data_IF_977600934759
#
_entry.id   IF_977600934759
#
_cell.length_a   1.000
_cell.length_b   1.000
_cell.length_c   1.000
_cell.angle_alpha   90.00
_cell.angle_beta   90.00
_cell.angle_gamma   90.00
#
_symmetry.space_group_name_H-M   'P 1'
#
loop_
_entity.id
_entity.type
_entity.pdbx_description
1 polymer ?
#
# COMPACT_ATOMS: atom_id res chain seq x y z
N UNK A 1 -3.14 -10.95 4.64
CA UNK A 1 -3.29 -11.86 4.44
C UNK A 1 -4.30 -12.77 4.40
N UNK A 2 -5.44 -12.30 5.77
CA UNK A 2 -6.26 -12.51 6.18
C UNK A 2 -7.49 -12.05 5.39
N UNK A 3 -7.64 -11.02 4.58
CA UNK A 3 -8.49 -10.46 3.82
C UNK A 3 -8.34 -11.33 1.81
N UNK A 4 -7.36 -11.48 1.69
CA UNK A 4 -6.98 -12.66 1.08
C UNK A 4 -7.46 -13.53 1.07
N UNK A 5 -7.48 -14.48 2.25
CA UNK A 5 -7.96 -15.52 2.24
C UNK A 5 -9.51 -15.89 2.87
N UNK A 6 -10.09 -14.77 3.05
CA UNK A 6 -11.28 -14.69 3.06
C UNK A 6 -12.01 -14.67 2.04
N UNK A 7 -11.84 -13.36 1.11
CA UNK A 7 -11.68 -13.34 -0.34
C UNK A 7 -12.07 -14.81 -1.33
N UNK A 8 -10.85 -15.45 -1.07
CA UNK A 8 -10.44 -16.92 -1.69
C UNK A 8 -11.63 -17.87 -0.98
N UNK A 9 -11.90 -18.09 -0.12
CA UNK A 9 -13.04 -19.07 0.44
C UNK A 9 -14.28 -18.59 0.28
N UNK A 10 -14.45 -17.62 0.09
CA UNK A 10 -15.72 -17.00 -0.52
C UNK A 10 -16.08 -17.45 -1.92
N UNK A 11 -14.85 -17.08 -2.76
CA UNK A 11 -14.77 -17.69 -3.91
C UNK A 11 -15.15 -18.95 -4.28
N UNK A 12 -14.81 -19.66 -3.33
CA UNK A 12 -14.57 -21.26 -3.59
C UNK A 12 -15.60 -21.96 -2.98
N UNK A 13 -16.28 -21.34 -2.19
CA UNK A 13 -17.91 -21.64 -1.64
C UNK A 13 -18.57 -21.14 -2.30
N UNK A 14 -19.00 -20.12 -3.48
CA UNK A 14 -19.96 -19.80 -4.06
C UNK A 14 -19.59 -20.46 -5.17
N UNK A 15 -18.45 -20.89 -5.77
CA UNK A 15 -18.33 -21.68 -6.78
C UNK A 15 -18.49 -23.28 -6.89
N UNK A 16 -18.37 -24.11 -5.58
CA UNK A 16 -18.37 -25.27 -5.22
C UNK A 16 -20.08 -25.36 -5.24
N UNK A 17 -20.83 -24.74 -4.75
CA UNK A 17 -22.67 -25.08 -5.11
C UNK A 17 -22.53 -24.97 -6.54
N UNK A 18 -21.88 -24.29 -7.42
CA UNK A 18 -21.84 -24.32 -8.76
C UNK A 18 -21.93 -25.66 -9.61
N UNK A 19 -20.15 -25.90 -9.03
CA UNK A 19 -19.80 -27.27 -9.31
C UNK A 19 -20.04 -28.70 -9.22
N UNK A 20 -20.95 -28.42 -7.88
CA UNK A 20 -21.77 -29.66 -7.69
C UNK A 20 -23.26 -29.80 -8.21
N UNK A 21 -24.04 -29.03 -8.32
CA UNK A 21 -25.06 -28.62 -9.09
C UNK A 21 -25.41 -28.99 -10.89
N UNK A 22 -24.14 -28.87 -11.41
CA UNK A 22 -24.43 -29.51 -13.12
C UNK A 22 -24.19 -30.52 -13.20
N UNK A 23 -23.49 -31.38 -12.44
CA UNK A 23 -23.15 -32.52 -12.86
C UNK A 23 -24.54 -33.72 -11.83
N UNK A 24 -24.60 -32.80 -10.72
CA UNK A 24 -26.02 -33.78 -10.28
C UNK A 24 -27.04 -33.79 -11.19
N UNK A 25 -27.48 -32.44 -11.48
CA UNK A 25 -28.82 -32.37 -12.41
C UNK A 25 -28.64 -33.56 -14.11
N UNK A 26 -27.43 -33.29 -14.43
CA UNK A 26 -27.50 -34.47 -15.73
C UNK A 26 -27.43 -35.46 -15.61
N UNK A 27 -26.99 -36.16 -14.24
CA UNK A 27 -26.96 -37.29 -13.48
C UNK A 27 -28.42 -37.84 -12.95
N UNK A 28 -28.80 -37.03 -13.03
CA UNK A 28 -30.45 -36.97 -12.65
C UNK A 28 -31.38 -36.92 -13.94
N UNK A 29 -30.81 -36.59 -14.62
CA UNK A 29 -31.37 -36.58 -16.27
C UNK A 29 -31.18 -37.91 -16.89
N UNK A 30 -29.98 -38.64 -16.75
CA UNK A 30 -29.61 -39.76 -17.58
C UNK A 30 -30.53 -41.10 -16.20
N UNK A 31 -30.15 -40.81 -15.16
CA UNK A 31 -31.15 -42.31 -14.19
C UNK A 31 -32.53 -41.74 -14.56
N UNK A 32 -33.34 -40.75 -14.91
CA UNK A 32 -34.73 -40.76 -15.63
C UNK A 32 -34.72 -41.79 -16.71
N UNK A 33 -33.78 -40.99 -17.53
CA UNK A 33 -33.76 -41.85 -19.26
C UNK A 33 -33.81 -43.26 -18.80
N UNK A 34 -32.94 -43.79 -18.23
CA UNK A 34 -32.42 -45.09 -17.99
C UNK A 34 -34.05 -46.34 -17.50
N UNK A 35 -34.80 -45.29 -15.90
CA UNK A 35 -35.43 -45.79 -15.37
C UNK A 35 -36.82 -45.82 -16.46
N UNK A 36 -37.23 -44.53 -17.35
CA UNK A 36 -38.06 -44.68 -18.62
C UNK A 36 -38.06 -45.63 -19.22
N UNK A 37 -36.89 -45.94 -19.64
CA UNK A 37 -36.55 -46.89 -21.01
C UNK A 37 -36.89 -48.49 -20.37
N UNK A 38 -36.77 -48.69 -19.04
CA UNK A 38 -36.42 -50.18 -18.23
C UNK A 38 -37.66 -50.70 -18.23
N UNK A 39 -38.96 -49.08 -17.33
CA UNK A 39 -40.17 -49.33 -17.32
C UNK A 39 -41.26 -49.55 -18.51
N UNK A 40 -40.92 -48.48 -19.19
CA UNK A 40 -41.74 -48.52 -20.53
C UNK A 40 -41.15 -49.75 -21.24
N UNK A 41 -40.18 -50.53 -21.41
CA UNK A 41 -39.57 -51.39 -22.07
C UNK A 41 -40.57 -52.23 -21.18
N UNK A 42 -40.84 -53.04 -20.47
CA UNK A 42 -41.30 -54.00 -19.43
C UNK A 42 -42.99 -54.00 -20.32
N UNK A 43 -43.70 -52.52 -19.81
CA UNK A 43 -44.75 -51.92 -20.32
C UNK A 43 -45.53 -52.42 -22.35
N UNK A 44 -44.39 -52.08 -23.03
CA UNK A 44 -44.23 -52.62 -23.87
C UNK A 44 -44.23 -53.75 -24.35
N UNK A 45 -43.38 -54.72 -23.78
CA UNK A 45 -43.67 -55.93 -23.99
C UNK A 45 -44.79 -56.79 -23.64
N UNK A 46 -45.11 -56.62 -21.96
CA UNK A 46 -46.12 -57.20 -21.74
C UNK A 46 -47.13 -56.74 -21.89
N UNK A 47 -47.52 -56.08 -22.97
CA UNK A 47 -49.02 -54.97 -24.31
C UNK A 47 -49.80 -54.73 -23.19
N UNK A 48 -49.19 -53.92 -22.22
CA UNK A 48 -49.84 -52.81 -21.08
C UNK A 48 -50.69 -51.74 -21.35
N UNK A 49 -51.85 -51.69 -21.56
CA UNK A 49 -51.95 -50.26 -22.41
C UNK A 49 -52.40 -49.58 -23.41
N UNK A 50 -51.87 -50.79 -24.69
CA UNK A 50 -52.07 -50.50 -25.75
C UNK A 50 -50.32 -49.77 -26.34
N UNK A 51 -49.44 -49.80 -25.50
CA UNK A 51 -48.02 -49.47 -24.79
C UNK A 51 -47.36 -49.85 -26.32
N UNK A 52 -47.01 -49.64 -27.18
CA UNK A 52 -45.96 -49.40 -28.64
C UNK A 52 -44.97 -49.44 -28.33
N UNK A 53 -43.67 -50.06 -28.77
CA UNK A 53 -42.47 -49.85 -28.74
C UNK A 53 -41.57 -48.13 -29.47
N UNK A 54 -43.00 -48.12 -30.71
CA UNK A 54 -42.65 -47.01 -30.93
C UNK A 54 -42.60 -45.76 -30.25
N UNK A 55 -43.95 -45.70 -29.38
CA UNK A 55 -44.63 -44.63 -28.31
C UNK A 55 -43.40 -44.73 -27.34
N UNK A 56 -42.64 -45.87 -27.09
CA UNK A 56 -41.50 -45.38 -26.19
C UNK A 56 -40.30 -44.81 -26.63
N UNK A 57 -40.13 -45.12 -28.02
CA UNK A 57 -39.13 -44.24 -28.59
C UNK A 57 -39.23 -42.98 -28.71
N UNK A 58 -40.27 -42.44 -28.89
CA UNK A 58 -40.97 -41.29 -28.63
C UNK A 58 -40.72 -40.87 -27.82
N UNK A 59 -41.35 -41.44 -26.72
CA UNK A 59 -41.49 -40.61 -25.07
C UNK A 59 -39.83 -40.30 -24.64
N UNK A 60 -38.79 -41.61 -25.22
CA UNK A 60 -37.72 -41.60 -24.77
C UNK A 60 -37.07 -39.82 -24.97
N UNK A 61 -37.48 -39.67 -26.14
CA UNK A 61 -36.95 -38.62 -27.06
C UNK A 61 -37.49 -37.36 -26.28
N UNK A 62 -38.91 -37.22 -26.18
CA UNK A 62 -39.74 -36.72 -25.37
C UNK A 62 -38.50 -36.24 -24.17
N UNK A 63 -38.40 -36.93 -23.46
CA UNK A 63 -37.75 -37.22 -22.34
C UNK A 63 -36.27 -36.36 -22.18
N UNK A 64 -35.78 -36.41 -23.59
CA UNK A 64 -34.36 -35.82 -23.63
C UNK A 64 -34.46 -34.53 -23.38
N UNK A 65 -34.90 -34.22 -24.50
CA UNK A 65 -35.51 -32.81 -25.31
C UNK A 65 -36.31 -31.86 -24.03
N UNK A 66 -37.20 -32.56 -23.03
CA UNK A 66 -37.68 -31.81 -21.97
C UNK A 66 -35.86 -31.54 -21.06
N UNK A 67 -35.34 -32.45 -20.62
CA UNK A 67 -34.02 -32.29 -19.44
C UNK A 67 -32.90 -30.99 -19.98
N UNK A 68 -32.96 -30.80 -21.48
CA UNK A 68 -31.77 -29.90 -22.32
C UNK A 68 -32.56 -28.93 -21.52
N UNK A 69 -33.92 -27.84 -21.64
CA UNK A 69 -34.03 -26.55 -21.33
C UNK A 69 -33.66 -26.59 -19.91
N UNK A 70 -34.11 -27.41 -18.62
CA UNK A 70 -34.23 -27.38 -17.71
C UNK A 70 -32.34 -27.08 -16.98
N UNK A 71 -32.00 -27.59 -18.40
CA UNK A 71 -30.15 -27.72 -17.62
C UNK A 71 -29.75 -26.13 -18.38
N UNK A 72 -30.68 -25.59 -19.38
CA UNK A 72 -30.21 -24.15 -19.71
C UNK A 72 -30.53 -23.38 -18.61
N UNK A 73 -31.46 -23.35 -18.10
CA UNK A 73 -32.34 -21.98 -17.01
C UNK A 73 -31.23 -22.57 -15.83
N UNK A 74 -31.06 -23.95 -15.44
CA UNK A 74 -30.07 -23.83 -14.32
C UNK A 74 -28.57 -23.25 -14.51
N UNK A 75 -27.98 -23.52 -15.98
CA UNK A 75 -26.73 -22.71 -16.14
C UNK A 75 -27.03 -21.08 -15.77
N UNK A 76 -27.98 -20.27 -16.87
CA UNK A 76 -28.41 -19.11 -16.85
C UNK A 76 -28.72 -18.33 -15.12
N UNK A 77 -29.38 -19.37 -14.41
CA UNK A 77 -29.46 -18.76 -12.74
C UNK A 77 -28.21 -18.47 -12.45
N UNK A 78 -27.44 -19.80 -12.66
CA UNK A 78 -25.83 -19.59 -12.43
C UNK A 78 -25.23 -18.57 -12.16
N UNK A 79 -25.34 -17.78 -14.29
CA UNK A 79 -24.72 -16.81 -14.30
C UNK A 79 -25.44 -15.47 -13.48
N UNK A 80 -26.35 -15.16 -13.54
CA UNK A 80 -27.25 -14.21 -12.88
C UNK A 80 -26.97 -13.91 -11.38
N UNK A 81 -26.57 -14.97 -10.45
CA UNK A 81 -26.62 -14.51 -9.27
C UNK A 81 -25.04 -14.58 -9.53
N UNK A 82 -23.85 -15.15 -10.50
CA UNK A 82 -22.42 -14.49 -10.30
C UNK A 82 -22.25 -13.14 -10.53
N UNK A 83 -23.51 -12.52 -11.54
CA UNK A 83 -23.25 -11.58 -11.83
C UNK A 83 -23.75 -10.67 -10.77
N UNK A 84 -24.43 -10.82 -10.26
CA UNK A 84 -25.33 -10.08 -9.20
C UNK A 84 -24.25 -10.10 -8.24
N UNK A 85 -23.50 -11.01 -7.35
CA UNK A 85 -22.39 -10.68 -7.12
C UNK A 85 -21.35 -10.45 -6.71
N UNK A 86 -20.92 -9.99 -8.65
CA UNK A 86 -19.98 -9.37 -9.03
C UNK A 86 -20.38 -7.57 -8.62
N UNK A 87 -21.72 -7.85 -9.48
CA UNK A 87 -22.24 -6.10 -9.43
C UNK A 87 -22.37 -5.93 -7.88
N UNK A 88 -22.70 -6.51 -7.06
CA UNK A 88 -22.63 -5.89 -5.31
C UNK A 88 -21.59 -5.40 -4.85
N UNK A 89 -20.43 -6.16 -5.45
CA UNK A 89 -18.51 -5.70 -5.56
C UNK A 89 -18.50 -4.45 -5.58
N UNK A 90 -18.86 -4.36 -7.07
CA UNK A 90 -18.62 -3.35 -8.12
C UNK A 90 -19.48 -2.04 -7.39
N UNK A 91 -20.63 -1.96 -7.12
CA UNK A 91 -21.71 -0.72 -6.42
C UNK A 91 -21.32 -0.74 -4.59
N UNK A 92 -20.44 -1.75 -4.23
CA UNK A 92 -20.02 -1.46 -2.38
C UNK A 92 -18.89 -1.17 -2.73
N UNK A 93 -18.05 -0.79 -4.03
CA UNK A 93 -16.52 0.08 -3.95
C UNK A 93 -17.09 1.61 -4.65
N UNK A 94 -18.35 1.45 -5.18
CA UNK A 94 -18.33 2.84 -5.79
C UNK A 94 -19.04 3.42 -4.64
N UNK A 95 -20.07 2.83 -3.55
CA UNK A 95 -20.60 3.61 -3.07
C UNK A 95 -19.99 4.03 -1.55
N UNK A 96 -18.47 3.35 -1.54
CA UNK A 96 -17.44 3.97 -0.32
C UNK A 96 -17.07 5.37 -0.45
N UNK A 97 -17.41 5.53 0.97
CA UNK A 97 -17.24 7.18 1.37
C UNK A 97 -16.12 7.71 1.06
N UNK A 98 -15.80 8.60 0.36
CA UNK A 98 -14.56 8.97 0.07
C UNK A 98 -14.33 9.44 1.05
N UNK A 99 -12.66 9.68 1.23
CA UNK A 99 -11.86 10.45 2.85
C UNK A 99 -11.93 11.61 3.07
N UNK A 100 -12.45 11.97 4.28
CA UNK A 100 -12.60 13.12 4.91
C UNK A 100 -11.47 14.07 4.62
N UNK A 101 -11.45 15.26 4.08
CA UNK A 101 -10.59 16.39 3.90
C UNK A 101 -10.62 17.84 4.12
N UNK A 102 -11.06 17.95 6.03
CA UNK A 102 -11.78 19.12 5.91
C UNK A 102 -10.35 20.38 6.44
N UNK A 103 -9.40 20.08 6.57
CA UNK A 103 -8.66 21.01 6.46
C UNK A 103 -8.43 22.09 5.78
N UNK A 104 -8.09 23.30 6.68
CA UNK A 104 -7.96 24.29 5.98
C UNK A 104 -6.43 25.25 5.75
N UNK A 105 -5.48 24.18 6.05
CA UNK A 105 -4.21 24.48 5.92
C UNK A 105 -3.82 24.14 4.73
N UNK A 106 -3.60 24.78 3.85
CA UNK A 106 -2.81 24.46 2.52
C UNK A 106 -1.13 24.57 2.46
N UNK A 107 -0.29 24.21 1.05
CA UNK A 107 0.70 24.03 1.26
C UNK A 107 1.18 24.92 -0.24
N UNK A 108 2.21 25.67 0.01
CA UNK A 108 2.69 26.98 -1.13
C UNK A 108 3.87 27.16 -1.49
N UNK A 109 4.37 27.58 -2.19
CA UNK A 109 5.93 27.87 -2.30
C UNK A 109 5.78 29.25 -1.87
N UNK A 110 7.13 29.26 -1.18
CA UNK A 110 7.79 30.61 -0.28
C UNK A 110 9.09 30.89 -0.92
N UNK A 111 9.13 32.70 -0.53
CA UNK A 111 10.29 32.84 0.32
C UNK A 111 10.62 33.56 1.25
N UNK A 112 11.66 33.24 1.67
CA UNK A 112 12.27 33.70 3.31
C UNK A 112 13.13 34.78 3.31
N UNK A 113 12.51 35.72 3.32
CA UNK A 113 12.92 36.96 3.84
C UNK A 113 13.87 37.12 4.86
N UNK A 114 14.98 38.10 4.95
CA UNK A 114 16.00 38.47 5.97
C UNK A 114 15.39 38.20 7.21
N UNK A 115 14.76 39.06 7.12
CA UNK A 115 13.49 39.49 8.50
C UNK A 115 12.87 38.35 9.17
N UNK A 116 12.91 37.36 8.23
CA UNK A 116 11.64 36.05 8.52
C UNK A 116 10.40 35.89 8.37
N UNK A 117 10.13 37.28 7.36
CA UNK A 117 8.88 36.85 7.01
C UNK A 117 8.94 36.17 5.75
N UNK A 118 7.38 35.62 5.47
CA UNK A 118 7.74 34.56 4.56
C UNK A 118 6.35 34.93 3.66
N UNK A 119 6.84 34.96 2.20
CA UNK A 119 5.93 35.55 1.52
C UNK A 119 5.77 34.51 -0.08
N UNK A 120 4.56 34.34 -0.37
CA UNK A 120 3.81 33.15 -1.28
C UNK A 120 4.64 33.87 -2.68
N UNK A 121 5.09 32.63 -3.37
CA UNK A 121 5.63 32.46 -4.78
C UNK A 121 4.72 31.57 -5.59
N UNK A 122 4.71 32.09 -7.15
CA UNK A 122 4.24 30.76 -8.19
C UNK A 122 5.59 30.24 -8.46
N UNK A 123 6.66 30.33 -8.08
CA UNK A 123 8.20 29.82 -8.75
C UNK A 123 8.38 29.01 -8.08
N UNK A 124 9.09 28.13 -8.60
CA UNK A 124 9.26 26.71 -7.73
C UNK A 124 10.77 27.22 -7.37
N UNK A 125 11.10 27.52 -5.45
CA UNK A 125 11.75 27.85 -5.13
C UNK A 125 12.73 27.01 -4.09
N UNK A 126 12.10 25.77 -3.94
CA UNK A 126 12.76 24.85 -3.20
C UNK A 126 12.10 24.88 -2.10
N UNK A 127 11.59 26.43 -1.18
CA UNK A 127 10.98 26.43 -0.16
C UNK A 127 9.36 26.41 0.11
N UNK A 128 9.15 26.29 1.10
CA UNK A 128 7.42 25.94 1.43
C UNK A 128 7.29 26.45 2.63
N UNK A 129 5.82 27.02 2.80
CA UNK A 129 5.00 27.16 3.53
C UNK A 129 3.62 26.83 3.84
N UNK A 130 3.04 26.15 4.97
CA UNK A 130 2.09 26.09 5.29
C UNK A 130 0.97 27.43 5.38
N UNK A 131 -0.23 27.42 4.30
CA UNK A 131 -1.17 28.56 4.43
C UNK A 131 -2.11 28.76 5.12
N UNK A 132 -2.91 29.42 6.10
CA UNK A 132 -4.01 29.23 6.80
C UNK A 132 -4.55 30.77 6.69
N UNK A 133 -5.69 30.89 6.22
CA UNK A 133 -6.53 32.03 6.21
C UNK A 133 -6.79 32.30 8.23
N UNK A 134 -6.46 33.63 8.20
CA UNK A 134 -7.08 34.20 9.57
C UNK A 134 -8.85 33.87 10.03
N UNK A 135 -9.23 34.62 10.93
CA UNK A 135 -10.94 35.02 11.18
C UNK A 135 -11.21 36.60 10.00
N UNK A 136 -9.69 37.13 9.79
CA UNK A 136 -9.89 38.40 8.87
C UNK A 136 -9.96 38.22 7.88
N UNK A 137 -10.04 36.63 7.22
CA UNK A 137 -9.57 36.40 5.68
C UNK A 137 -8.18 36.86 5.37
N UNK A 138 -6.96 37.05 6.13
CA UNK A 138 -6.28 37.65 5.62
C UNK A 138 -5.11 35.93 5.82
N UNK A 139 -4.25 35.95 4.42
CA UNK A 139 -3.35 34.60 4.84
C UNK A 139 -2.18 34.79 5.86
N UNK A 140 -2.06 33.78 6.54
CA UNK A 140 -1.02 33.32 7.56
C UNK A 140 -0.17 32.70 6.98
N UNK A 141 1.17 32.79 6.85
CA UNK A 141 2.19 31.58 6.62
C UNK A 141 3.28 31.00 7.48
N UNK A 142 3.29 29.91 7.52
CA UNK A 142 4.48 29.61 8.60
C UNK A 142 5.34 28.71 8.04
N UNK A 143 6.62 28.73 8.06
CA UNK A 143 7.78 28.03 7.00
C UNK A 143 7.35 26.59 7.51
N UNK A 144 7.77 25.66 6.21
CA UNK A 144 7.71 24.53 6.42
C UNK A 144 9.35 23.83 7.14
N UNK A 145 9.27 23.27 8.02
CA UNK A 145 10.67 23.19 8.46
C UNK A 145 10.49 21.51 9.07
N UNK A 146 9.98 21.20 9.02
CA UNK A 146 9.33 19.10 9.44
C UNK A 146 9.39 18.92 10.72
N UNK A 147 9.29 20.10 11.73
CA UNK A 147 8.86 19.33 12.90
C UNK A 147 8.11 18.58 12.92
N UNK A 148 8.05 17.03 13.56
CA UNK A 148 6.75 16.22 13.53
C UNK A 148 6.74 15.65 15.06
N UNK A 149 5.71 15.96 15.62
CA UNK A 149 5.01 15.52 17.31
C UNK A 149 4.12 15.01 17.48
N UNK A 150 4.44 13.86 18.10
CA UNK A 150 2.82 13.00 18.58
C UNK A 150 2.77 13.40 20.15
N UNK A 151 1.83 13.44 20.34
CA UNK A 151 0.92 13.95 22.23
C UNK A 151 0.49 12.43 22.31
N UNK A 152 0.45 11.44 23.54
CA UNK A 152 -0.30 10.52 23.97
C UNK A 152 -0.98 10.29 22.91
N UNK A 153 -0.47 9.61 21.82
CA UNK A 153 -1.25 8.86 20.92
C UNK A 153 -1.44 7.45 21.34
N UNK A 154 -3.12 6.89 20.98
CA UNK A 154 -3.04 6.06 21.02
C UNK A 154 -4.15 5.65 19.63
N UNK A 155 -4.21 5.05 19.23
CA UNK A 155 -4.18 4.13 17.47
C UNK A 155 -4.86 2.71 17.48
N UNK A 156 -5.61 2.10 16.36
CA UNK A 156 -6.52 1.19 16.06
C UNK A 156 -6.90 1.25 15.15
N UNK A 157 -6.69 0.02 14.05
CA UNK A 157 -7.19 0.13 12.54
C UNK A 157 -8.51 -0.59 12.96
N UNK A 158 -8.83 -0.70 14.28
CA UNK A 158 -10.29 -1.62 14.93
C UNK A 158 -10.62 -0.74 15.74
N UNK A 159 -11.26 -0.31 16.24
CA UNK A 159 -12.20 0.25 17.61
C UNK A 159 -11.74 -0.73 18.53
N UNK A 160 -11.50 -2.08 18.01
CA UNK A 160 -11.48 -3.23 19.66
C UNK A 160 -10.47 -3.26 19.41
N UNK A 161 -8.97 -3.26 18.90
CA UNK A 161 -7.70 -3.25 19.06
C UNK A 161 -6.95 -2.61 18.87
N UNK A 162 -6.43 -1.60 20.18
CA UNK A 162 -5.50 -0.68 20.09
C UNK A 162 -3.89 -1.11 19.40
N UNK A 163 -3.59 -0.70 18.54
CA UNK A 163 -2.07 -1.62 18.57
C UNK A 163 -0.94 -0.13 18.55
N UNK A 164 -1.35 1.11 19.20
CA UNK A 164 -0.10 2.27 19.29
C UNK A 164 -0.58 2.42 20.49
N UNK A 165 0.07 2.67 21.76
CA UNK A 165 -0.08 2.86 23.13
C UNK A 165 0.42 4.38 23.70
N UNK A 166 -0.11 5.25 23.90
CA UNK A 166 0.60 6.64 24.65
C UNK A 166 2.09 6.64 24.08
N UNK A 167 1.54 6.61 22.18
CA UNK A 167 3.21 7.39 21.26
C UNK A 167 3.44 8.94 21.82
N UNK A 168 4.37 8.78 22.62
CA UNK A 168 4.89 10.28 22.27
C UNK A 168 6.52 10.82 21.50
N UNK A 169 6.46 10.95 20.59
CA UNK A 169 7.25 11.35 19.50
C UNK A 169 7.28 12.71 18.91
N UNK A 170 8.96 12.93 18.99
CA UNK A 170 9.43 14.34 18.31
C UNK A 170 10.18 13.88 17.34
N UNK A 171 10.25 14.69 15.82
CA UNK A 171 11.03 14.78 14.76
C UNK A 171 11.38 16.02 14.58
N UNK A 172 12.52 16.89 15.10
CA UNK A 172 12.96 17.70 14.79
C UNK A 172 13.12 18.02 13.17
N UNK A 173 13.71 19.14 12.94
CA UNK A 173 14.00 19.39 11.62
C UNK A 173 15.21 19.09 11.58
N UNK A 174 15.26 18.26 10.36
CA UNK A 174 16.53 17.90 9.46
C UNK A 174 16.91 16.84 10.37
N UNK A 175 16.76 15.89 11.42
CA UNK A 175 17.01 14.83 12.05
C UNK A 175 16.48 13.85 11.84
N UNK A 176 17.40 12.63 11.46
CA UNK A 176 17.17 11.22 11.29
C UNK A 176 16.88 10.37 12.43
N UNK A 177 15.51 10.01 12.18
CA UNK A 177 14.63 8.62 13.19
C UNK A 177 14.53 7.56 12.84
N UNK A 178 15.24 6.71 13.80
CA UNK A 178 15.49 5.23 13.48
C UNK A 178 14.42 4.49 14.49
N UNK A 179 13.17 3.87 13.08
CA UNK A 179 12.08 2.84 14.11
C UNK A 179 12.63 1.40 13.99
N UNK A 180 13.09 0.75 15.49
CA UNK A 180 13.47 -0.46 15.45
C UNK A 180 12.71 -1.52 16.26
N UNK A 181 12.57 -2.63 16.37
CA UNK A 181 11.53 -3.40 16.62
C UNK A 181 11.31 -4.93 15.70
N UNK A 182 10.50 -5.41 16.70
CA UNK A 182 9.89 -6.92 16.10
C UNK A 182 9.05 -6.42 14.99
N UNK A 183 8.40 -7.48 13.92
CA UNK A 183 7.26 -7.26 13.44
C UNK A 183 6.01 -7.38 14.09
N UNK A 184 5.28 -6.24 13.47
CA UNK A 184 4.45 -6.01 14.33
C UNK A 184 4.29 -5.17 15.73
N UNK A 185 5.75 -4.71 15.85
CA UNK A 185 5.38 -3.71 16.95
C UNK A 185 4.85 -2.28 16.79
N UNK A 186 4.59 -1.87 15.46
CA UNK A 186 3.68 -0.57 15.15
C UNK A 186 4.49 0.33 14.26
N UNK A 187 6.03 -0.17 13.71
CA UNK A 187 6.76 0.35 13.19
C UNK A 187 5.70 1.51 12.02
N UNK A 188 5.41 0.35 11.06
CA UNK A 188 4.60 0.55 10.42
C UNK A 188 2.84 1.76 10.24
N UNK A 189 2.76 1.32 11.72
CA UNK A 189 1.71 2.38 11.58
C UNK A 189 1.84 3.45 12.01
N UNK A 190 3.28 3.76 12.94
CA UNK A 190 3.39 5.57 13.03
C UNK A 190 3.58 6.22 11.41
N UNK A 191 4.31 5.53 10.42
CA UNK A 191 4.42 6.61 9.39
C UNK A 191 3.19 6.29 8.36
N UNK A 192 2.44 5.62 8.61
CA UNK A 192 0.77 5.23 8.00
C UNK A 192 0.08 6.44 8.65
N UNK A 193 0.40 7.12 10.00
CA UNK A 193 -0.46 8.03 10.86
C UNK A 193 -0.04 9.38 10.51
N UNK A 194 1.75 9.48 10.11
CA UNK A 194 2.47 10.48 9.83
C UNK A 194 1.81 11.04 8.44
N UNK A 195 1.51 10.10 7.33
CA UNK A 195 1.10 10.32 6.16
C UNK A 195 -0.72 10.78 6.38
N UNK A 196 -1.26 10.54 7.52
CA UNK A 196 -2.97 10.77 7.34
C UNK A 196 -3.55 9.46 6.75
N UNK A 197 -3.05 7.93 6.64
CA UNK A 197 -3.47 7.32 5.77
C UNK A 197 -4.83 7.24 6.85
N UNK A 198 -5.25 6.94 8.21
CA UNK A 198 -5.86 7.11 9.27
C UNK A 198 -5.88 7.96 10.09
N UNK A 199 -7.24 8.34 10.44
CA UNK A 199 -7.20 9.36 11.27
C UNK A 199 -7.45 8.70 13.15
N UNK A 200 -6.22 9.14 14.35
CA UNK A 200 -6.21 8.76 15.34
C UNK A 200 -7.40 8.77 16.15
N UNK A 201 -7.74 7.92 17.06
CA UNK A 201 -8.98 8.17 18.33
C UNK A 201 -8.54 9.02 19.11
N UNK A 202 -7.24 8.64 19.90
CA UNK A 202 -6.58 10.05 20.91
C UNK A 202 -5.02 10.22 20.95
N UNK A 203 -5.16 11.68 21.81
CA UNK A 203 -3.82 12.16 21.31
C UNK A 203 -3.92 13.03 20.47
N UNK A 204 -3.16 14.00 20.19
CA UNK A 204 -2.50 14.88 18.51
C UNK A 204 -1.11 14.99 18.08
N UNK A 205 -1.13 14.92 17.04
CA UNK A 205 -0.19 14.86 15.99
C UNK A 205 0.07 16.53 15.30
N UNK A 206 1.22 16.60 15.47
CA UNK A 206 1.30 17.74 14.98
C UNK A 206 2.58 17.82 14.45
N UNK A 207 2.20 18.84 12.96
CA UNK A 207 3.34 19.14 11.85
C UNK A 207 3.76 19.95 11.72
N UNK A 208 4.54 21.03 12.53
CA UNK A 208 5.21 22.54 12.70
C UNK A 208 4.22 23.05 13.15
N UNK A 209 3.84 22.64 14.38
CA UNK A 209 3.07 22.96 15.13
C UNK A 209 1.41 23.06 14.73
N UNK A 210 1.08 22.73 13.65
CA UNK A 210 -0.20 22.73 13.07
C UNK A 210 -0.96 20.95 13.50
N UNK A 211 -2.55 21.01 13.84
CA UNK A 211 -2.79 19.57 13.78
C UNK A 211 -2.97 18.91 12.66
N UNK A 212 -2.23 17.58 12.19
CA UNK A 212 -2.23 17.11 10.86
C UNK A 212 -3.54 16.86 10.40
N UNK A 213 -4.59 17.18 11.30
CA UNK A 213 -6.28 17.53 11.05
C UNK A 213 -6.65 18.51 10.66
N UNK A 214 -6.14 19.49 10.86
CA UNK A 214 -6.04 20.82 10.12
C UNK A 214 -5.37 21.48 9.01
N UNK A 215 -4.50 20.23 8.56
CA UNK A 215 -3.79 20.68 7.18
C UNK A 215 -4.49 19.86 6.24
N UNK A 216 -4.68 19.93 4.77
CA UNK A 216 -5.28 19.67 3.61
C UNK A 216 -4.34 18.43 3.07
N UNK A 217 -5.17 17.10 3.25
CA UNK A 217 -4.80 15.96 3.32
C UNK A 217 -3.31 15.82 1.68
N UNK A 218 -3.88 16.69 0.53
CA UNK A 218 -3.28 16.86 -0.67
C UNK A 218 -1.24 17.58 0.30
N UNK A 219 -2.24 18.76 0.67
CA UNK A 219 -1.09 19.81 1.02
C UNK A 219 -0.32 18.53 1.63
N UNK A 220 -0.15 18.11 2.99
CA UNK A 220 0.14 17.24 3.65
C UNK A 220 1.01 16.34 3.14
N UNK A 221 0.44 15.66 2.23
CA UNK A 221 1.24 14.47 1.62
C UNK A 221 2.16 14.79 0.81
N UNK A 222 1.62 16.25 -0.26
CA UNK A 222 3.14 16.45 -1.03
C UNK A 222 4.19 16.98 -0.47
N UNK A 223 3.80 17.65 0.87
CA UNK A 223 5.10 17.94 1.68
C UNK A 223 6.13 16.62 2.34
N UNK A 224 5.48 14.81 2.07
CA UNK A 224 5.94 14.23 2.42
C UNK A 224 6.78 12.98 1.79
N UNK A 225 8.07 12.65 1.15
CA UNK A 225 8.36 11.55 0.30
C UNK A 225 8.55 10.32 0.91
N UNK A 226 7.73 9.40 0.29
CA UNK A 226 8.11 8.38 0.80
C UNK A 226 8.71 7.19 -0.40
N UNK A 227 9.32 6.41 0.50
CA UNK A 227 10.22 5.33 0.09
C UNK A 227 9.91 4.09 0.49
N UNK A 228 9.17 3.21 -0.17
CA UNK A 228 8.61 1.88 0.12
C UNK A 228 9.63 0.76 -0.09
N UNK A 229 9.73 -0.04 0.66
CA UNK A 229 10.59 -1.45 0.34
C UNK A 229 10.25 -2.12 -0.67
N UNK A 230 8.62 -2.31 -1.12
CA UNK A 230 8.18 -2.67 -1.98
C UNK A 230 8.15 -1.46 -3.40
N UNK A 231 8.85 -1.56 -4.59
CA UNK A 231 9.12 -0.38 -5.47
C UNK A 231 7.94 -0.81 -6.64
N UNK A 232 7.03 0.03 -6.69
CA UNK A 232 6.83 -0.07 -7.78
C UNK A 232 6.27 1.13 -8.85
N UNK A 233 6.70 0.44 -10.56
CA UNK A 233 7.20 1.17 -11.43
C UNK A 233 5.91 1.01 -12.74
N UNK A 234 5.95 2.18 -13.23
CA UNK A 234 4.38 2.11 -14.10
C UNK A 234 4.91 1.82 -15.59
N UNK A 235 4.38 1.29 -16.17
CA UNK A 235 4.24 1.23 -17.54
C UNK A 235 4.15 2.78 -18.38
N UNK A 236 5.64 2.80 -18.92
CA UNK A 236 6.55 3.95 -19.48
C UNK A 236 7.17 3.93 -19.47
N UNK A 237 8.34 5.34 -20.36
CA UNK A 237 9.56 5.45 -20.41
C UNK A 237 10.53 5.65 -18.38
N UNK A 238 11.72 5.19 -18.70
CA UNK A 238 12.62 5.96 -16.92
C UNK A 238 11.96 7.29 -16.44
N UNK A 239 12.15 7.98 -17.80
CA UNK A 239 11.83 9.30 -17.21
C UNK A 239 10.34 9.65 -16.53
N UNK A 240 9.60 9.29 -17.46
CA UNK A 240 8.23 9.55 -16.96
C UNK A 240 8.22 8.87 -15.69
N UNK A 241 8.61 7.41 -15.14
CA UNK A 241 8.64 7.43 -13.88
C UNK A 241 9.76 8.32 -12.55
N UNK A 242 10.30 8.88 -13.19
CA UNK A 242 11.10 9.70 -12.36
C UNK A 242 10.42 10.78 -12.08
N UNK A 243 9.77 11.44 -13.24
CA UNK A 243 8.56 12.60 -12.90
C UNK A 243 7.90 12.71 -12.44
N UNK A 244 7.18 11.25 -12.01
CA UNK A 244 6.06 10.74 -11.01
C UNK A 244 6.55 11.21 -10.53
N UNK A 245 7.45 11.68 -9.41
CA UNK A 245 7.48 12.26 -8.31
C UNK A 245 7.04 14.04 -8.19
N UNK A 246 7.32 14.80 -9.11
CA UNK A 246 6.64 15.96 -9.69
C UNK A 246 6.65 16.07 -11.11
N UNK A 247 5.34 15.84 -11.35
CA UNK A 247 4.89 15.87 -13.02
C UNK A 247 5.05 17.24 -13.65
N UNK A 248 5.84 18.48 -13.04
CA UNK A 248 6.27 19.75 -13.83
C UNK A 248 7.53 20.10 -13.47
N UNK A 249 8.23 18.43 -13.13
CA UNK A 249 9.81 18.72 -12.89
C UNK A 249 10.77 18.62 -14.57
N UNK A 250 11.80 19.11 -14.94
CA UNK A 250 12.32 19.10 -16.18
C UNK A 250 12.90 17.72 -16.32
N UNK A 251 13.58 17.26 -17.43
CA UNK A 251 14.05 16.71 -17.72
C UNK A 251 15.55 16.42 -17.08
N UNK A 252 16.34 17.82 -16.93
CA UNK A 252 17.30 18.32 -16.29
C UNK A 252 17.12 18.32 -14.90
N UNK A 253 16.01 18.44 -13.81
CA UNK A 253 15.57 18.51 -12.85
C UNK A 253 15.89 16.63 -12.49
N UNK A 254 15.22 15.61 -13.81
CA UNK A 254 14.55 14.54 -13.66
C UNK A 254 16.06 13.83 -13.40
N UNK A 255 16.88 14.48 -14.43
CA UNK A 255 18.50 13.32 -14.76
C UNK A 255 19.23 13.90 -13.23
N UNK A 256 19.10 15.13 -12.56
CA UNK A 256 19.81 15.61 -11.60
C UNK A 256 19.30 14.53 -10.33
N UNK A 257 17.98 14.45 -10.10
CA UNK A 257 16.95 13.51 -9.37
C UNK A 257 18.18 11.80 -9.42
N UNK A 258 18.15 11.45 -10.79
CA UNK A 258 18.81 10.40 -11.02
C UNK A 258 20.24 10.40 -10.27
N UNK A 259 20.65 11.46 -10.66
CA UNK A 259 22.31 11.05 -10.53
C UNK A 259 22.57 11.47 -8.46
N UNK A 260 21.44 11.92 -8.08
CA UNK A 260 21.88 12.22 -6.63
C UNK A 260 21.17 10.73 -5.70
N UNK A 261 20.47 9.80 -6.71
CA UNK A 261 19.72 8.47 -6.17
C UNK A 261 20.59 7.36 -6.56
N UNK A 262 22.11 7.78 -7.47
CA UNK A 262 22.86 6.93 -8.24
C UNK A 262 22.75 5.84 -9.19
N UNK A 263 21.24 6.79 -9.99
CA UNK A 263 20.41 5.75 -10.75
C UNK A 263 21.49 6.22 -12.42
N UNK A 264 21.60 7.04 -12.62
CA UNK A 264 21.88 7.89 -13.81
C UNK A 264 22.86 6.41 -14.31
N UNK A 265 24.17 6.37 -13.86
CA UNK A 265 24.91 5.16 -14.38
C UNK A 265 24.07 3.86 -14.93
N UNK A 266 23.01 3.04 -14.46
CA UNK A 266 22.89 1.99 -15.06
C UNK A 266 21.41 2.87 -16.03
N UNK A 267 20.95 3.92 -15.84
CA UNK A 267 20.01 4.07 -16.82
C UNK A 267 20.85 4.60 -18.34
N UNK A 268 22.24 4.63 -18.52
CA UNK A 268 22.73 4.84 -19.53
C UNK A 268 22.92 3.89 -19.83
N UNK A 269 22.93 2.88 -19.67
CA UNK A 269 23.37 1.08 -19.83
C UNK A 269 21.81 0.98 -20.78
N UNK A 270 20.89 0.89 -20.65
CA UNK A 270 19.69 0.89 -21.00
C UNK A 270 19.43 1.12 -22.42
N UNK A 271 19.10 0.24 -23.30
CA UNK A 271 18.92 0.47 -24.47
C UNK A 271 18.82 1.68 -25.34
N UNK A 272 17.78 2.68 -24.75
CA UNK A 272 17.51 3.93 -25.11
C UNK A 272 17.53 4.93 -24.14
N UNK A 273 18.19 4.72 -22.53
CA UNK A 273 18.61 5.37 -21.92
C UNK A 273 17.33 5.36 -21.01
N UNK A 274 17.42 7.11 -20.59
CA UNK A 274 15.79 7.68 -20.10
C UNK A 274 14.68 7.35 -20.77
N UNK A 275 14.45 7.33 -22.44
CA UNK A 275 13.64 7.06 -23.07
C UNK A 275 13.15 5.25 -22.68
N UNK A 276 14.12 4.30 -22.39
CA UNK A 276 13.53 3.07 -21.91
C UNK A 276 12.39 3.00 -21.58
N UNK A 277 11.78 1.81 -22.19
CA UNK A 277 10.09 1.55 -21.70
C UNK A 277 10.27 0.36 -20.29
N UNK A 278 9.63 1.14 -19.45
CA UNK A 278 9.52 0.11 -18.39
C UNK A 278 7.98 -0.70 -18.63
N UNK A 279 7.83 -1.89 -18.33
CA UNK A 279 6.46 -2.81 -18.68
C UNK A 279 6.58 -3.62 -17.11
N UNK A 280 4.90 -4.05 -16.88
CA UNK A 280 4.90 -4.96 -15.69
C UNK A 280 5.94 -4.80 -14.49
N UNK A 281 5.49 -3.76 -13.95
CA UNK A 281 6.10 -3.21 -12.87
C UNK A 281 7.86 -2.90 -13.04
N UNK A 282 8.51 -2.82 -13.83
CA UNK A 282 10.33 -3.07 -14.35
C UNK A 282 10.11 -4.39 -13.86
N UNK A 283 9.48 -5.43 -14.77
CA UNK A 283 10.45 -6.88 -14.55
C UNK A 283 11.66 -6.78 -15.04
N UNK A 284 12.05 -5.92 -15.96
CA UNK A 284 13.20 -6.08 -16.80
C UNK A 284 14.29 -5.11 -16.48
N UNK A 285 13.97 -4.64 -14.86
CA UNK A 285 15.13 -4.36 -14.16
C UNK A 285 15.64 -5.13 -12.86
N UNK A 286 16.69 -5.41 -12.23
CA UNK A 286 16.81 -5.68 -11.19
C UNK A 286 16.22 -5.00 -10.07
N UNK A 287 15.83 -5.92 -8.78
CA UNK A 287 15.54 -5.06 -7.26
C UNK A 287 16.00 -4.29 -7.22
N UNK A 288 17.01 -3.82 -6.61
CA UNK A 288 18.29 -2.60 -6.66
C UNK A 288 18.36 -1.47 -7.63
N UNK A 289 17.59 -1.85 -9.14
CA UNK A 289 17.61 -1.00 -9.93
C UNK A 289 16.45 0.00 -9.98
N UNK A 290 15.44 -0.68 -9.38
CA UNK A 290 14.16 -0.31 -9.12
C UNK A 290 14.27 0.50 -8.21
N UNK A 291 14.87 0.32 -6.79
CA UNK A 291 14.78 0.66 -5.38
C UNK A 291 15.50 2.47 -5.65
N UNK A 292 16.43 2.48 -7.22
CA UNK A 292 17.38 3.73 -7.16
C UNK A 292 16.12 4.57 -8.01
N UNK A 293 15.39 3.89 -9.11
CA UNK A 293 14.24 4.77 -9.45
C UNK A 293 13.38 5.68 -8.22
N UNK A 294 13.09 4.50 -7.54
CA UNK A 294 12.04 5.25 -6.31
C UNK A 294 12.79 6.25 -5.34
N UNK A 295 13.89 5.98 -5.35
CA UNK A 295 15.04 7.02 -4.39
C UNK A 295 15.23 8.10 -5.48
N UNK A 296 14.80 8.19 -6.83
CA UNK A 296 15.24 9.29 -7.49
C UNK A 296 14.01 9.86 -7.98
N UNK A 297 12.72 9.05 -8.13
CA UNK A 297 11.48 9.65 -7.64
C UNK A 297 10.98 10.77 -6.80
N UNK A 298 11.42 10.29 -5.22
CA UNK A 298 11.57 10.90 -3.69
C UNK A 298 12.36 11.88 -3.97
N UNK A 299 13.26 12.26 -5.13
CA UNK A 299 14.68 13.15 -4.99
C UNK A 299 13.78 14.29 -5.99
N UNK A 300 13.41 13.93 -6.96
CA UNK A 300 12.87 14.96 -7.43
C UNK A 300 11.28 15.68 -7.31
N UNK A 301 10.51 15.12 -6.33
CA UNK A 301 9.66 15.63 -5.58
C UNK A 301 10.19 16.71 -4.24
N UNK A 302 11.71 16.68 -4.04
CA UNK A 302 12.25 17.71 -2.64
C UNK A 302 11.87 17.86 -2.08
N UNK A 303 10.71 16.76 -1.25
CA UNK A 303 10.43 17.06 0.18
C UNK A 303 10.82 17.26 1.40
N UNK A 304 10.42 17.98 2.44
CA UNK A 304 11.30 17.91 3.41
C UNK A 304 11.12 17.28 4.56
N UNK A 305 10.20 16.39 4.37
CA UNK A 305 9.89 15.40 5.24
C UNK A 305 9.94 14.17 4.30
N UNK A 306 10.86 12.78 4.64
CA UNK A 306 11.17 11.57 4.14
C UNK A 306 10.65 10.10 5.25
N UNK A 307 9.87 9.60 4.45
CA UNK A 307 9.76 8.39 5.19
C UNK A 307 10.04 7.17 4.66
N UNK A 308 11.33 6.09 5.11
CA UNK A 308 12.13 5.24 4.44
C UNK A 308 11.68 4.05 5.01
N UNK A 309 11.13 3.15 4.11
CA UNK A 309 11.42 1.58 4.52
C UNK A 309 11.76 0.88 3.87
N UNK A 310 13.21 0.34 5.04
CA UNK A 310 14.70 -0.18 4.43
C UNK A 310 14.38 -1.99 4.09
N UNK A 311 13.80 -2.46 3.71
CA UNK A 311 14.17 -3.85 3.23
C UNK A 311 14.61 -4.05 1.95
N UNK A 312 15.95 -4.80 2.04
CA UNK A 312 17.43 -4.95 0.93
C UNK A 312 17.44 -6.39 1.36
N UNK A 313 16.37 -7.12 1.46
CA UNK A 313 16.99 -8.57 1.98
C UNK A 313 17.05 -9.19 0.34
N UNK A 314 17.38 -9.12 -0.90
CA UNK A 314 17.56 -9.60 -1.82
C UNK A 314 18.05 -8.89 -3.11
N UNK A 315 18.95 -7.99 -2.76
CA UNK A 315 20.05 -6.51 -3.24
C UNK A 315 21.35 -7.37 -3.27
N UNK A 316 22.11 -7.61 -4.60
CA UNK A 316 23.73 -8.01 -4.09
C UNK A 316 24.47 -6.57 -3.90
N UNK A 317 25.66 -7.23 -3.02
CA UNK A 317 26.40 -6.40 -2.40
C UNK A 317 26.77 -5.00 -2.87
N UNK A 318 27.11 -4.97 -4.45
CA UNK A 318 27.37 -3.73 -4.69
C UNK A 318 26.21 -2.47 -5.16
N UNK A 319 25.16 -3.01 -5.46
CA UNK A 319 24.01 -2.39 -5.99
C UNK A 319 23.69 -2.17 -4.49
N UNK A 320 23.73 -2.38 -3.45
CA UNK A 320 23.06 -2.34 -2.11
C UNK A 320 23.70 -0.98 -1.55
N UNK A 321 25.32 -1.07 -1.79
CA UNK A 321 25.85 0.37 -1.46
C UNK A 321 25.48 1.57 -2.31
N UNK A 322 25.45 1.54 -3.66
CA UNK A 322 24.92 2.51 -4.37
C UNK A 322 23.35 2.64 -3.56
N UNK A 323 22.22 1.99 -3.75
CA UNK A 323 21.23 2.51 -2.74
C UNK A 323 21.64 2.90 -1.34
N UNK A 324 22.07 2.38 -0.85
CA UNK A 324 22.72 3.05 0.65
C UNK A 324 22.99 4.56 0.21
N UNK A 325 24.26 4.79 -0.36
CA UNK A 325 24.88 6.03 -0.57
C UNK A 325 23.38 7.22 -1.44
N UNK A 326 22.86 6.38 -2.26
CA UNK A 326 21.38 7.04 -2.93
C UNK A 326 20.70 7.46 -1.55
N UNK A 327 19.83 7.13 -0.40
CA UNK A 327 19.25 7.22 0.31
C UNK A 327 20.02 8.00 1.15
N UNK A 328 21.10 7.98 1.35
CA UNK A 328 21.83 8.75 2.08
C UNK A 328 21.94 10.88 2.01
N UNK A 329 22.31 10.45 0.49
CA UNK A 329 22.33 12.17 0.23
C UNK A 329 20.39 12.42 0.24
N UNK A 330 19.72 11.59 -0.25
CA UNK A 330 18.53 12.11 -0.29
C UNK A 330 17.51 11.93 1.06
N UNK A 331 18.38 12.33 1.87
CA UNK A 331 18.52 12.08 3.91
C UNK A 331 18.88 13.61 4.13
N UNK A 332 19.92 13.72 3.83
CA UNK A 332 20.85 14.91 3.57
C UNK A 332 19.58 16.28 3.45
N UNK A 333 19.99 16.94 5.11
CA UNK A 333 19.24 18.13 5.60
C UNK A 333 17.85 18.28 5.42
N UNK A 334 17.47 17.18 5.61
CA UNK A 334 15.37 16.73 5.32
C UNK A 334 15.31 15.91 6.88
N UNK A 335 14.17 16.06 7.45
CA UNK A 335 13.78 15.21 8.56
C UNK A 335 13.35 14.04 7.88
N UNK A 336 13.76 12.98 8.32
CA UNK A 336 13.42 11.69 8.15
C UNK A 336 13.18 10.66 9.27
N UNK A 337 12.06 9.90 8.63
CA UNK A 337 11.79 8.70 9.41
C UNK A 337 12.17 7.58 8.67
N UNK A 338 12.63 6.77 9.27
CA UNK A 338 13.26 5.41 9.16
C UNK A 338 12.97 3.77 9.26
N UNK A 339 12.20 3.33 9.17
CA UNK A 339 11.91 1.65 9.29
C UNK A 339 13.16 1.22 9.32
N UNK A 340 14.19 1.10 9.95
CA UNK A 340 15.31 0.38 10.06
C UNK A 340 15.30 -0.85 10.10
N UNK A 341 16.06 -1.87 8.90
CA UNK A 341 16.06 -3.32 9.20
C UNK A 341 17.51 -3.52 8.95
N UNK A 342 18.26 -2.06 8.62
CA UNK A 342 19.92 -2.20 8.89
C UNK A 342 20.55 -1.66 9.90
N UNK A 343 21.99 -2.58 10.41
CA UNK A 343 22.24 -1.62 11.70
C UNK A 343 23.39 -0.65 11.50
N UNK A 344 23.87 -0.38 10.09
CA UNK A 344 24.78 0.77 9.46
C UNK A 344 23.66 2.12 9.74
N UNK A 345 22.29 1.78 9.41
CA UNK A 345 21.20 2.84 9.02
C UNK A 345 20.64 3.44 10.67
N UNK A 346 20.38 2.56 11.92
CA UNK A 346 20.23 2.66 12.95
C UNK A 346 21.07 3.54 13.53
N UNK A 347 22.71 3.06 13.65
CA UNK A 347 23.73 3.33 14.11
C UNK A 347 23.71 4.93 13.86
N UNK A 348 23.65 5.28 12.79
CA UNK A 348 23.54 6.95 11.84
C UNK A 348 22.66 7.42 12.16
N UNK A 349 21.95 7.17 12.92
CA UNK A 349 20.61 7.45 13.06
C UNK A 349 20.59 9.00 14.34
N UNK A 350 20.30 10.11 14.68
CA UNK A 350 20.36 11.02 15.62
C UNK A 350 19.53 10.56 16.66
N UNK A 351 18.34 10.05 16.41
CA UNK A 351 17.42 9.21 17.57
C UNK A 351 17.34 7.75 16.84
N UNK A 352 17.41 6.77 17.68
CA UNK A 352 16.88 5.30 17.86
C UNK A 352 15.68 5.09 18.94
N UNK A 353 14.70 5.08 18.25
CA UNK A 353 13.48 4.62 19.02
C UNK A 353 13.30 2.96 18.98
N UNK A 354 12.65 2.43 19.95
CA UNK A 354 12.47 0.71 20.20
C UNK A 354 11.30 0.86 20.82
N UNK A 355 10.65 -0.43 19.47
CA UNK A 355 9.19 -0.41 20.00
C UNK A 355 8.81 -1.87 20.05
N UNK A 356 8.22 -1.58 20.67
CA UNK A 356 7.60 -2.99 21.47
C UNK A 356 6.19 -2.95 21.98
N UNK A 357 5.12 -3.74 21.38
CA UNK A 357 4.32 -4.20 21.84
C UNK A 357 3.61 -2.86 21.51
N UNK A 358 3.16 -2.06 20.38
CA UNK A 358 2.87 -0.35 20.14
C UNK A 358 3.57 0.44 20.99
N UNK A 359 4.12 0.56 21.73
CA UNK A 359 4.84 0.94 22.68
C UNK A 359 6.53 1.49 22.47
N UNK A 360 6.58 2.78 22.61
CA UNK A 360 8.46 3.50 22.58
C UNK A 360 8.88 3.10 23.96
N UNK A 361 9.92 2.09 24.16
CA UNK A 361 10.43 1.28 25.57
C UNK A 361 11.44 2.17 25.86
N UNK A 362 12.61 2.41 24.74
CA UNK A 362 13.64 3.24 24.43
C UNK A 362 13.95 3.98 23.59
N UNK A 363 14.70 5.55 23.70
CA UNK A 363 14.93 6.32 22.93
C UNK A 363 15.85 6.97 23.37
N UNK A 364 16.85 6.82 22.09
CA UNK A 364 18.68 7.73 22.60
C UNK A 364 19.46 7.55 21.26
N UNK A 365 20.46 8.06 21.51
CA UNK A 365 21.29 7.60 20.26
C UNK A 365 22.20 6.62 20.52
N UNK A 366 22.72 5.48 19.70
CA UNK A 366 23.41 4.50 19.15
C UNK A 366 24.22 4.15 20.91
N UNK A 367 25.55 4.88 21.07
CA UNK A 367 26.09 5.00 22.55
C UNK A 367 24.95 4.95 23.38
N UNK A 368 24.31 5.88 23.33
CA UNK A 368 23.14 5.86 24.72
C UNK A 368 22.62 4.60 25.02
N UNK A 369 22.02 4.02 23.94
CA UNK A 369 21.45 2.77 24.25
C UNK A 369 21.86 1.62 23.99
N UNK A 370 23.41 1.19 23.50
CA UNK A 370 24.09 0.35 24.06
C UNK A 370 24.81 0.60 25.20
N UNK A 371 24.99 1.72 26.09
CA UNK A 371 25.54 2.12 27.50
C UNK A 371 24.62 1.41 28.49
N UNK A 372 23.55 1.31 28.21
CA UNK A 372 22.05 0.68 28.82
C UNK A 372 21.92 -0.69 28.62
N UNK A 373 22.26 -1.32 28.18
CA UNK A 373 22.55 -2.55 28.21
C UNK A 373 20.42 -3.22 27.86
N UNK A 374 19.75 -2.40 26.96
CA UNK A 374 18.37 -2.85 27.04
C UNK A 374 18.19 -3.73 26.56
N UNK A 375 16.64 -3.11 25.62
CA UNK A 375 16.13 -4.11 24.54
C UNK A 375 17.06 -3.52 23.43
N UNK A 376 17.49 -2.91 22.92
CA UNK A 376 18.41 -1.94 21.71
C UNK A 376 19.46 -2.77 22.19
N UNK A 377 20.24 -3.05 23.12
CA UNK A 377 21.52 -3.50 23.04
C UNK A 377 21.54 -5.10 22.38
N UNK A 378 20.26 -6.11 23.17
CA UNK A 378 19.74 -7.66 22.67
C UNK A 378 20.01 -7.40 21.10
N UNK A 379 18.84 -6.55 20.78
CA UNK A 379 18.53 -6.50 19.10
C UNK A 379 19.81 -5.93 18.34
N UNK A 380 20.85 -5.58 18.58
CA UNK A 380 21.89 -5.10 18.00
C UNK A 380 22.93 -6.73 18.18
N UNK A 381 22.92 -6.74 19.29
CA UNK A 381 24.16 -7.88 19.23
C UNK A 381 24.05 -9.14 18.93
N UNK A 382 22.67 -9.47 18.88
CA UNK A 382 21.84 -10.36 18.40
C UNK A 382 21.71 -11.56 19.48
N UNK A 383 22.06 -10.73 20.77
CA UNK A 383 21.71 -11.83 21.98
C UNK A 383 20.23 -11.70 22.33
N UNK A 384 19.60 -12.47 21.45
CA UNK A 384 18.47 -13.15 21.96
C UNK A 384 18.60 -14.26 23.00
N UNK A 385 18.55 -14.09 24.55
CA UNK A 385 18.59 -14.45 25.31
C UNK A 385 17.08 -15.06 25.31
N UNK A 386 16.78 -16.08 25.37
CA UNK A 386 15.34 -16.18 25.60
C UNK A 386 15.04 -16.14 27.44
N UNK A 387 14.03 -15.52 27.59
CA UNK A 387 13.11 -15.52 28.61
C UNK A 387 11.88 -15.92 28.29
N UNK A 388 11.89 -17.13 28.36
CA UNK A 388 10.37 -18.06 28.88
C UNK A 388 9.42 -17.13 29.62
#
# INVERSE_FOLDING_TARGET
HTAYRRQRQMCIRDSSYSLVAMPVNGQLGNLSYVFCAILGGALAINGFGGFTLGGLASFLVLTRQFNQPISQISMQLNSVVMALAGGARIFALLDEKPEVNEGDITLVHAKYEADDTVTETNESTGMWAWKRMDADGKPRYTKLEGDIVFKDVDFGYDEKKIVLHDINLYGRPGQKIAFVGSTGAGKTTITNLINRFYDIQKGRILYDGHDIKSIEKDALRSSLGIVLQDTHLFTGTVMENIRYGRLTATDEECMAAAKLANADTFIKHLPEGYNTMLTGDGTNLSQGQRQLLAIARAAVADPPVLILDEATSSIDTRTEKLVQDGMDGLMYGRTTFVIAHRLSTVRNSDCIMVLEQGRIIERGTHDELIAQKGRYYRLYTGNFAENS
#
